data_IF_995435362215
#
_entry.id   IF_995435362215
#
_cell.length_a   1.000
_cell.length_b   1.000
_cell.length_c   1.000
_cell.angle_alpha   90.00
_cell.angle_beta   90.00
_cell.angle_gamma   90.00
#
_symmetry.space_group_name_H-M   'P 1'
#
loop_
_entity.id
_entity.type
_entity.pdbx_description
1 polymer ?
#
# COMPACT_ATOMS: atom_id res chain seq x y z
N UNK A 1 -1.83 58.40 -3.65
CA UNK A 1 -2.93 57.75 -3.38
C UNK A 1 -2.64 56.98 -4.56
N UNK A 2 -2.09 55.82 -4.90
CA UNK A 2 -2.32 54.58 -6.18
C UNK A 2 -1.70 53.74 -5.67
N UNK A 3 -2.71 52.53 -5.72
CA UNK A 3 -2.81 51.29 -4.80
C UNK A 3 -1.91 50.21 -5.10
N UNK A 4 -0.71 49.63 -3.91
CA UNK A 4 -0.04 48.30 -4.19
C UNK A 4 -1.38 47.30 -4.59
N UNK A 5 -1.24 46.69 -5.10
CA UNK A 5 -1.97 45.40 -5.90
C UNK A 5 -1.29 44.24 -4.64
N UNK A 6 -1.46 44.12 -3.83
CA UNK A 6 -1.03 42.70 -3.06
C UNK A 6 -1.58 42.06 -3.72
N UNK A 7 -0.55 40.98 -4.38
CA UNK A 7 -0.62 39.46 -4.92
C UNK A 7 -1.01 38.97 -3.32
N UNK A 8 -1.97 38.45 -3.18
CA UNK A 8 -2.39 37.12 -2.06
C UNK A 8 -2.63 36.22 -2.47
N UNK A 9 -2.50 34.88 -1.96
CA UNK A 9 -3.27 33.84 -1.97
C UNK A 9 -3.28 32.87 -3.11
N UNK A 10 -2.03 32.40 -3.60
CA UNK A 10 -1.96 31.20 -4.25
C UNK A 10 -1.22 29.79 -3.10
N UNK A 11 -0.22 30.86 -2.26
CA UNK A 11 0.70 29.36 -1.38
C UNK A 11 0.25 28.94 -0.13
N UNK A 12 -0.64 28.87 0.14
CA UNK A 12 -1.25 28.25 1.16
C UNK A 12 -2.22 27.58 1.17
N UNK A 13 -3.08 26.75 -0.12
CA UNK A 13 -3.29 25.90 -0.62
C UNK A 13 -2.88 24.46 -1.22
N UNK A 14 -1.49 25.03 -1.73
CA UNK A 14 -0.67 24.08 -2.33
C UNK A 14 0.17 23.36 -0.70
N UNK A 15 0.28 23.75 0.37
CA UNK A 15 1.33 23.38 1.50
C UNK A 15 0.00 22.79 2.21
N UNK A 16 -1.08 22.85 2.36
CA UNK A 16 -2.26 22.26 2.92
C UNK A 16 -2.49 20.86 2.47
N UNK A 17 -2.50 20.95 1.06
CA UNK A 17 -2.55 19.38 0.40
C UNK A 17 -1.46 18.69 0.30
N UNK A 18 -0.09 19.24 0.26
CA UNK A 18 0.88 18.25 0.80
C UNK A 18 1.02 17.91 2.23
N UNK A 19 0.70 18.89 3.00
CA UNK A 19 0.70 18.34 4.23
C UNK A 19 -0.31 17.40 4.80
N UNK A 20 -1.78 16.95 3.93
CA UNK A 20 -2.22 16.18 3.82
C UNK A 20 -2.19 15.13 2.99
N UNK A 21 -1.02 15.17 2.24
CA UNK A 21 -0.57 13.65 1.40
C UNK A 21 0.23 13.55 2.14
N UNK A 22 0.78 13.99 3.00
CA UNK A 22 2.27 13.32 3.53
C UNK A 22 1.99 12.74 5.64
N UNK A 23 0.78 12.23 5.05
CA UNK A 23 -0.42 11.70 6.24
C UNK A 23 -0.80 10.21 5.99
N UNK A 24 -1.07 9.48 6.94
CA UNK A 24 -1.68 8.50 6.75
C UNK A 24 -2.81 8.10 5.76
N UNK A 25 -3.76 9.68 5.30
CA UNK A 25 -4.82 9.54 4.26
C UNK A 25 -4.45 8.43 3.02
N UNK A 26 -5.47 7.87 2.61
CA UNK A 26 -5.77 7.27 1.79
C UNK A 26 -4.85 5.68 1.94
N UNK A 27 -4.79 5.51 2.81
CA UNK A 27 -4.16 3.86 3.49
C UNK A 27 -5.65 3.25 4.10
N UNK A 28 -5.50 2.03 3.74
CA UNK A 28 -6.55 0.97 4.53
C UNK A 28 -6.41 0.94 5.52
N UNK A 29 -4.76 1.01 6.02
CA UNK A 29 -4.09 0.52 7.29
C UNK A 29 -3.93 -0.85 7.62
N UNK A 30 -4.73 -0.68 9.43
CA UNK A 30 -4.08 -2.17 10.13
C UNK A 30 -3.09 -2.22 11.14
N UNK A 31 -1.98 -3.30 11.29
CA UNK A 31 -0.79 -2.81 12.53
C UNK A 31 0.64 -2.12 11.80
N UNK A 32 0.65 -0.95 12.11
CA UNK A 32 1.69 -0.39 12.00
C UNK A 32 3.46 -1.27 12.36
N UNK A 33 3.07 -2.05 13.43
CA UNK A 33 4.15 -3.29 14.23
C UNK A 33 4.42 -4.29 13.34
N UNK A 34 3.26 -4.97 12.43
CA UNK A 34 3.06 -6.21 11.83
C UNK A 34 4.90 -5.82 11.48
N UNK A 35 5.15 -7.10 10.97
CA UNK A 35 6.11 -7.76 10.34
C UNK A 35 6.18 -7.30 8.74
N UNK A 36 4.87 -7.41 8.28
CA UNK A 36 4.72 -7.50 6.71
C UNK A 36 3.62 -6.15 6.81
N UNK A 37 4.12 -5.75 5.80
CA UNK A 37 3.59 -4.21 5.51
C UNK A 37 3.04 -4.83 3.56
N UNK A 38 1.57 -4.15 2.99
CA UNK A 38 1.32 -4.31 1.65
C UNK A 38 1.09 -3.12 1.57
N UNK A 39 2.12 -2.63 0.12
CA UNK A 39 2.15 -1.41 -0.72
C UNK A 39 1.36 -0.96 -1.64
N UNK A 40 -0.13 -1.16 -2.26
CA UNK A 40 -0.44 -0.80 -3.46
C UNK A 40 -0.28 0.67 -4.10
N UNK A 41 -0.83 0.76 -5.27
CA UNK A 41 -0.49 1.68 -5.90
C UNK A 41 -1.67 3.02 -5.69
N UNK A 42 -2.59 2.37 -5.26
CA UNK A 42 -3.79 3.49 -4.97
C UNK A 42 -4.71 2.76 -3.65
N UNK A 43 -5.35 3.87 -3.35
CA UNK A 43 -6.57 2.89 -2.52
C UNK A 43 -8.13 2.79 -3.51
N UNK A 44 -8.40 1.60 -2.76
CA UNK A 44 -9.91 1.05 -3.80
C UNK A 44 -10.53 2.30 -3.64
N UNK A 45 -11.40 1.81 -4.60
CA UNK A 45 -12.09 3.19 -5.28
C UNK A 45 -13.71 3.33 -4.07
N UNK A 46 -13.85 2.36 -3.44
CA UNK A 46 -14.63 2.51 -2.28
C UNK A 46 -14.13 3.15 -1.15
N UNK A 47 -12.85 2.95 -1.13
CA UNK A 47 -12.26 4.36 0.22
C UNK A 47 -12.79 5.90 -0.21
N UNK A 48 -12.59 6.80 0.62
CA UNK A 48 -12.99 7.88 0.89
C UNK A 48 -11.98 8.55 0.03
N UNK A 49 -13.09 9.47 -1.47
CA UNK A 49 -11.34 10.59 -1.94
C UNK A 49 -11.41 11.48 -1.23
N UNK A 50 -10.54 12.77 -2.04
CA UNK A 50 -10.16 13.62 -1.75
C UNK A 50 -11.59 14.49 -0.39
N UNK A 51 -11.06 14.49 0.62
CA UNK A 51 -12.07 15.04 1.84
C UNK A 51 -11.53 16.91 2.06
N UNK A 52 -12.46 16.89 2.36
CA UNK A 52 -12.48 18.76 2.67
C UNK A 52 -13.49 19.15 4.45
N UNK A 53 -13.12 20.02 5.11
CA UNK A 53 -11.43 20.46 4.78
C UNK A 53 -10.64 19.27 4.83
N UNK A 54 -9.12 19.41 4.37
CA UNK A 54 -7.99 18.60 4.02
C UNK A 54 -7.39 18.83 5.72
N UNK A 55 -7.55 18.00 5.97
CA UNK A 55 -7.08 17.22 7.96
C UNK A 55 -6.28 16.21 7.42
N UNK A 56 -4.44 16.57 7.67
CA UNK A 56 -4.14 15.06 7.92
C UNK A 56 -4.44 14.27 8.75
N UNK A 57 -4.01 12.87 7.86
CA UNK A 57 -4.88 11.55 9.14
C UNK A 57 -3.04 10.94 10.08
N UNK A 58 -3.15 11.43 11.08
CA UNK A 58 -1.83 11.58 11.92
C UNK A 58 -1.83 10.49 12.45
N UNK A 59 -2.80 9.51 12.27
CA UNK A 59 -2.64 7.99 13.09
C UNK A 59 -2.66 6.85 11.71
N UNK A 60 -2.66 5.43 11.80
CA UNK A 60 -3.18 4.53 10.70
C UNK A 60 -4.53 4.07 10.91
N UNK A 61 -5.16 4.26 10.27
CA UNK A 61 -6.41 3.49 9.69
C UNK A 61 -6.29 2.16 10.19
N UNK A 62 -7.74 1.16 10.06
CA UNK A 62 -7.19 0.14 10.39
C UNK A 62 -9.54 -0.58 10.19
N UNK A 63 -9.34 -1.73 9.76
CA UNK A 63 -10.49 -2.10 9.65
C UNK A 63 -11.29 -2.50 10.73
N UNK A 64 -11.51 -1.61 11.83
CA UNK A 64 -12.08 -2.38 12.99
C UNK A 64 -13.45 -2.50 12.83
N UNK A 65 -14.10 -2.93 14.25
CA UNK A 65 -15.60 -2.84 14.07
C UNK A 65 -16.70 -2.06 13.67
N UNK A 66 -16.35 -0.71 13.66
CA UNK A 66 -17.04 0.33 12.94
C UNK A 66 -17.05 0.09 11.27
N UNK A 67 -15.57 0.16 10.93
CA UNK A 67 -15.12 -0.37 9.47
C UNK A 67 -16.17 -1.17 8.90
N UNK A 68 -16.33 -2.49 9.82
CA UNK A 68 -16.77 -3.39 8.97
C UNK A 68 -18.45 -3.37 9.04
N UNK A 69 -18.82 -2.97 10.20
CA UNK A 69 -20.20 -3.04 9.83
C UNK A 69 -20.63 -1.93 9.00
N UNK A 70 -20.13 -0.86 8.14
CA UNK A 70 -20.28 0.13 7.55
C UNK A 70 -20.33 -0.44 6.04
N UNK A 71 -18.99 -1.27 6.00
CA UNK A 71 -18.32 -1.69 4.94
C UNK A 71 -18.96 -3.17 4.42
N UNK A 72 -19.38 -4.00 5.62
CA UNK A 72 -19.54 -5.65 5.16
C UNK A 72 -20.21 -6.25 3.86
N UNK A 73 -21.05 -5.54 3.72
CA UNK A 73 -22.06 -5.37 2.72
C UNK A 73 -20.95 -5.71 1.19
N UNK A 74 -20.12 -4.56 1.24
CA UNK A 74 -19.62 -4.43 -0.06
C UNK A 74 -18.11 -5.08 0.05
N UNK A 75 -17.60 -5.31 0.91
CA UNK A 75 -16.39 -5.76 1.07
C UNK A 75 -16.25 -7.35 0.24
N UNK A 76 -17.17 -7.94 0.31
CA UNK A 76 -16.98 -9.58 -0.63
C UNK A 76 -16.94 -9.29 -2.19
N UNK A 77 -16.59 -7.63 -2.42
CA UNK A 77 -16.42 -7.69 -4.22
C UNK A 77 -14.82 -6.84 -4.02
N UNK A 78 -14.44 -6.85 -2.72
CA UNK A 78 -12.70 -5.93 -3.30
C UNK A 78 -11.81 -7.18 -3.10
N UNK A 79 -11.83 -7.70 -4.76
CA UNK A 79 -11.07 -8.46 -4.66
C UNK A 79 -9.71 -8.88 -4.27
N UNK A 80 -8.79 -7.69 -4.25
CA UNK A 80 -7.65 -7.35 -4.50
C UNK A 80 -6.96 -7.78 -3.11
N UNK A 81 -7.97 -7.15 -2.03
CA UNK A 81 -8.16 -7.32 -0.40
C UNK A 81 -8.32 -8.74 -0.28
N UNK A 82 -9.27 -9.59 -0.95
CA UNK A 82 -8.72 -11.02 -0.09
C UNK A 82 -8.10 -11.84 -0.88
N UNK A 83 -7.12 -11.15 -2.12
CA UNK A 83 -6.25 -12.13 -2.37
C UNK A 83 -4.93 -11.85 -1.21
N UNK A 84 -5.01 -10.44 -0.92
CA UNK A 84 -4.06 -10.17 0.29
C UNK A 84 -4.12 -10.71 1.32
N UNK A 85 -6.04 -11.59 1.67
CA UNK A 85 -6.37 -12.42 2.89
C UNK A 85 -5.54 -13.75 2.44
N UNK A 86 -5.37 -14.22 1.21
CA UNK A 86 -4.90 -15.39 1.28
C UNK A 86 -3.52 -15.86 1.28
N UNK A 87 -3.07 -14.73 0.66
CA UNK A 87 -1.17 -14.86 1.55
C UNK A 87 -1.15 -14.40 2.57
N UNK A 88 -1.89 -13.90 3.37
CA UNK A 88 -1.93 -13.54 4.61
C UNK A 88 -1.65 -14.76 5.48
N UNK A 89 -2.90 -15.14 4.78
CA UNK A 89 -3.61 -17.06 5.33
C UNK A 89 -2.47 -18.15 5.52
N UNK A 90 -2.11 -17.71 4.41
CA UNK A 90 -0.72 -19.15 4.08
C UNK A 90 0.41 -18.87 4.92
N UNK A 91 1.06 -17.03 5.05
CA UNK A 91 2.11 -17.04 5.48
C UNK A 91 1.39 -17.43 7.20
N UNK A 92 0.52 -16.90 7.86
CA UNK A 92 0.25 -17.00 8.53
C UNK A 92 0.33 -18.40 9.76
N UNK A 93 -0.60 -19.56 8.78
CA UNK A 93 -0.26 -20.46 8.88
C UNK A 93 0.69 -21.47 8.74
N UNK A 94 1.81 -20.73 7.82
CA UNK A 94 3.38 -21.39 7.66
C UNK A 94 3.78 -21.29 9.03
N UNK A 95 3.86 -19.75 9.69
CA UNK A 95 4.38 -19.33 10.99
C UNK A 95 4.34 -20.29 12.02
N UNK A 96 3.12 -20.78 12.07
CA UNK A 96 2.54 -21.69 12.91
C UNK A 96 2.70 -23.10 12.80
N UNK A 97 3.63 -23.55 11.31
CA UNK A 97 4.09 -24.93 11.31
C UNK A 97 3.04 -25.88 10.62
N UNK A 98 2.17 -25.19 9.86
CA UNK A 98 0.59 -26.10 9.66
C UNK A 98 0.49 -25.26 7.84
N UNK A 99 -0.02 -25.68 6.93
CA UNK A 99 -0.44 -25.50 5.93
C UNK A 99 -1.86 -25.01 5.62
N UNK A 100 -2.64 -23.57 5.53
CA UNK A 100 -3.36 -22.88 4.85
C UNK A 100 -4.64 -24.00 4.67
N UNK A 101 -5.87 -24.32 5.63
CA UNK A 101 -6.60 -24.94 4.76
C UNK A 101 -7.72 -24.10 3.93
N UNK A 102 -8.83 -25.22 3.31
CA UNK A 102 -9.33 -24.83 2.13
C UNK A 102 -10.06 -23.28 3.06
N UNK A 103 -10.61 -22.40 2.29
CA UNK A 103 -11.66 -21.07 2.61
C UNK A 103 -11.13 -20.45 3.55
N UNK A 104 -10.23 -21.00 4.58
CA UNK A 104 -9.65 -20.08 6.01
C UNK A 104 -9.35 -18.52 5.68
N UNK A 105 -8.99 -18.44 4.31
CA UNK A 105 -8.74 -17.47 3.92
C UNK A 105 -10.02 -16.34 4.14
N UNK A 106 -10.70 -16.47 3.93
CA UNK A 106 -12.66 -16.08 4.16
C UNK A 106 -12.95 -15.57 5.08
N UNK A 107 -12.23 -16.11 6.59
CA UNK A 107 -12.41 -16.06 7.75
C UNK A 107 -11.63 -15.18 8.22
N UNK A 108 -10.06 -15.29 7.90
CA UNK A 108 -9.03 -13.84 7.65
C UNK A 108 -9.26 -12.53 7.12
N UNK A 109 -10.12 -12.88 6.28
CA UNK A 109 -10.59 -11.65 5.49
C UNK A 109 -11.99 -10.82 6.52
N UNK A 110 -12.44 -11.52 6.92
CA UNK A 110 -13.78 -11.07 7.43
C UNK A 110 -13.67 -10.68 8.67
N UNK A 111 -12.29 -11.12 9.59
CA UNK A 111 -12.27 -11.21 10.94
C UNK A 111 -10.92 -10.44 11.16
N UNK A 112 -9.92 -10.65 10.22
CA UNK A 112 -8.58 -10.25 10.51
C UNK A 112 -7.57 -9.20 9.88
N UNK A 113 -8.34 -9.59 8.43
CA UNK A 113 -7.31 -8.57 7.65
C UNK A 113 -7.34 -7.10 8.12
N UNK A 114 -5.87 -6.54 8.33
CA UNK A 114 -5.94 -4.99 8.52
C UNK A 114 -6.47 -4.34 9.57
N UNK A 115 -6.87 -5.24 10.60
CA UNK A 115 -7.33 -5.56 12.26
C UNK A 115 -6.39 -3.95 12.67
N UNK A 116 -6.32 -3.47 13.98
CA UNK A 116 -5.18 -2.77 15.03
C UNK A 116 -4.53 -3.51 15.19
N UNK A 117 -4.27 -4.74 15.77
CA UNK A 117 -3.53 -5.39 16.07
C UNK A 117 -3.25 -6.68 15.23
N UNK A 118 -3.50 -6.59 14.04
CA UNK A 118 -3.01 -7.88 12.68
C UNK A 118 -1.83 -8.16 12.48
N UNK A 119 -1.88 -9.01 11.43
CA UNK A 119 -0.38 -9.34 10.93
C UNK A 119 0.29 -8.77 9.83
N UNK A 120 -0.67 -7.92 9.87
CA UNK A 120 -0.49 -6.62 8.63
C UNK A 120 -1.01 -5.38 8.31
N UNK A 121 0.07 -4.53 7.63
CA UNK A 121 -0.60 -2.70 7.46
C UNK A 121 -0.53 -3.28 5.63
N UNK A 122 -1.67 -1.88 5.74
CA UNK A 122 -1.61 -1.38 4.16
C UNK A 122 -1.40 -0.58 3.92
N UNK A 123 -0.59 0.57 3.08
CA UNK A 123 -0.33 1.67 2.52
C UNK A 123 -0.58 1.49 1.26
N UNK A 124 -0.26 2.93 0.73
CA UNK A 124 -0.18 3.02 -0.69
C UNK A 124 0.17 4.16 -1.08
N UNK A 125 0.88 3.80 -2.62
CA UNK A 125 1.91 4.83 -2.82
C UNK A 125 1.35 5.99 -3.03
N UNK A 126 0.30 5.96 -3.83
CA UNK A 126 -0.75 7.57 -3.83
C UNK A 126 -1.91 7.70 -2.84
N UNK A 127 -2.09 8.77 -2.48
CA UNK A 127 -3.11 9.18 -1.31
C UNK A 127 -4.39 9.45 -2.05
N UNK A 128 -4.76 9.13 -2.83
CA UNK A 128 -6.46 9.03 -3.60
C UNK A 128 -6.26 7.83 -4.75
N UNK A 129 -7.40 7.10 -5.24
CA UNK A 129 -8.13 6.51 -5.99
C UNK A 129 -7.94 7.25 -7.16
N UNK A 130 -6.71 6.52 -8.44
CA UNK A 130 -6.16 6.63 -9.41
C UNK A 130 -7.74 6.55 -10.50
N UNK A 131 -8.19 6.06 -9.76
CA UNK A 131 -9.72 5.83 -10.57
C UNK A 131 -10.76 5.92 -9.55
N UNK A 132 -11.58 7.01 -9.69
CA UNK A 132 -12.27 7.38 -8.45
C UNK A 132 -13.66 6.08 -8.34
N UNK A 133 -14.05 6.53 -9.34
CA UNK A 133 -15.11 5.64 -9.96
C UNK A 133 -15.12 5.46 -11.50
N UNK A 134 -16.20 4.07 -11.76
CA UNK A 134 -15.95 4.11 -13.38
C UNK A 134 -16.88 4.85 -14.21
N UNK A 135 -17.84 5.45 -13.18
CA UNK A 135 -18.60 6.74 -13.97
C UNK A 135 -17.88 8.10 -13.65
N UNK A 136 -16.94 8.34 -13.07
CA UNK A 136 -16.58 9.82 -13.10
C UNK A 136 -14.86 9.71 -13.32
N UNK A 137 -15.06 10.87 -14.37
CA UNK A 137 -13.22 11.28 -15.01
C UNK A 137 -12.62 12.00 -13.44
N UNK A 138 -10.99 11.73 -13.66
CA UNK A 138 -10.55 12.92 -12.95
C UNK A 138 -10.64 13.63 -12.43
N UNK A 139 -11.19 14.90 -13.21
CA UNK A 139 -10.88 15.92 -13.91
C UNK A 139 -12.37 16.56 -12.55
N UNK A 140 -13.42 16.00 -12.99
CA UNK A 140 -14.75 15.76 -12.16
C UNK A 140 -14.65 14.79 -11.07
N UNK A 141 -13.95 14.53 -10.22
CA UNK A 141 -13.19 13.99 -8.75
C UNK A 141 -12.89 14.83 -8.18
N UNK A 142 -11.84 15.49 -8.95
CA UNK A 142 -10.37 16.14 -7.86
C UNK A 142 -10.69 17.54 -8.76
N UNK A 143 -10.64 17.95 -10.08
CA UNK A 143 -10.12 19.17 -10.91
C UNK A 143 -10.35 20.52 -10.02
N UNK A 144 -11.31 20.43 -8.87
CA UNK A 144 -11.79 21.36 -7.86
C UNK A 144 -10.69 22.33 -7.33
N UNK A 145 -9.44 21.44 -7.21
CA UNK A 145 -8.17 21.79 -6.59
C UNK A 145 -7.12 22.01 -7.77
N UNK A 146 -6.89 23.23 -7.76
CA UNK A 146 -5.99 23.59 -8.72
C UNK A 146 -4.82 22.66 -9.17
N UNK A 147 -4.31 22.22 -7.88
CA UNK A 147 -2.90 21.38 -7.99
C UNK A 147 -3.72 19.88 -8.71
N UNK A 148 -4.90 19.42 -8.83
CA UNK A 148 -5.38 18.04 -8.56
C UNK A 148 -6.20 18.16 -10.55
N UNK A 149 -5.94 19.85 -11.06
CA UNK A 149 -6.46 19.63 -12.43
C UNK A 149 -6.37 18.55 -13.44
N UNK A 150 -5.35 17.92 -13.48
CA UNK A 150 -4.06 16.90 -14.37
C UNK A 150 -3.63 15.91 -13.63
N UNK A 151 -3.82 14.83 -13.82
CA UNK A 151 -3.47 13.47 -13.05
C UNK A 151 -2.08 13.77 -12.38
N UNK A 152 -1.18 13.80 -14.07
CA UNK A 152 0.27 14.20 -13.89
C UNK A 152 0.73 15.34 -12.68
N UNK A 153 0.32 16.48 -12.65
CA UNK A 153 0.24 17.64 -11.30
C UNK A 153 -0.07 16.58 -10.01
N UNK A 154 -0.95 15.74 -9.93
CA UNK A 154 -1.18 15.16 -8.89
C UNK A 154 0.04 13.98 -8.67
N UNK A 155 0.81 13.68 -9.75
CA UNK A 155 1.80 12.43 -9.03
C UNK A 155 2.73 13.38 -8.83
N UNK A 156 3.16 14.42 -9.35
CA UNK A 156 4.34 15.79 -8.57
C UNK A 156 4.09 15.91 -7.39
N UNK A 157 2.91 16.55 -7.65
CA UNK A 157 2.68 16.51 -5.94
C UNK A 157 3.17 15.57 -4.60
N UNK A 158 2.92 14.35 -5.31
CA UNK A 158 3.21 13.16 -4.11
C UNK A 158 4.27 12.55 -4.29
N UNK A 159 5.19 12.93 -5.28
CA UNK A 159 6.68 12.70 -5.33
C UNK A 159 7.53 13.83 -4.70
N UNK A 160 6.80 14.98 -4.74
CA UNK A 160 7.94 16.63 -4.34
C UNK A 160 7.43 16.68 -3.16
N UNK A 161 5.87 16.81 -3.22
CA UNK A 161 5.03 17.71 -2.00
C UNK A 161 5.08 16.53 -0.49
N UNK A 162 6.00 15.47 -0.26
CA UNK A 162 6.10 15.18 0.70
C UNK A 162 5.42 13.84 0.68
N UNK A 163 4.40 12.92 0.16
CA UNK A 163 3.96 11.77 0.46
C UNK A 163 5.02 10.40 0.48
N UNK A 164 5.91 11.06 -0.97
CA UNK A 164 7.46 9.89 -0.75
C UNK A 164 8.15 9.97 0.62
N UNK A 165 8.73 11.10 0.59
CA UNK A 165 9.15 11.18 2.05
C UNK A 165 8.74 11.03 3.34
N UNK A 166 7.34 11.13 3.43
CA UNK A 166 6.37 10.18 4.68
C UNK A 166 6.35 8.94 4.37
N UNK A 167 6.44 8.14 3.40
CA UNK A 167 6.42 6.55 3.07
C UNK A 167 7.29 5.81 3.14
N UNK A 168 8.54 6.96 3.02
CA UNK A 168 9.69 6.54 3.45
C UNK A 168 10.56 6.66 4.89
N UNK A 169 9.87 7.80 5.59
CA UNK A 169 10.08 7.98 6.67
C UNK A 169 9.12 6.94 7.59
N UNK A 170 7.88 6.50 7.31
CA UNK A 170 7.07 5.49 8.46
C UNK A 170 7.70 4.13 7.77
N UNK A 171 7.99 4.10 7.04
CA UNK A 171 8.84 2.50 7.20
C UNK A 171 10.44 2.19 7.54
N UNK A 172 10.72 3.40 8.05
CA UNK A 172 12.14 3.62 8.72
C UNK A 172 11.70 3.61 10.33
N UNK A 173 10.59 4.07 10.85
CA UNK A 173 10.25 4.45 11.60
C UNK A 173 9.55 2.80 12.83
N UNK A 174 8.41 2.35 11.72
CA UNK A 174 8.06 1.08 11.90
C UNK A 174 9.34 0.25 11.77
N UNK A 175 9.39 0.09 10.45
CA UNK A 175 10.76 -0.93 10.70
C UNK A 175 10.41 -2.37 10.20
N UNK A 176 9.23 -2.50 8.98
CA UNK A 176 8.76 -3.95 8.96
C UNK A 176 9.59 -4.96 8.18
N UNK A 177 9.62 -6.42 8.74
CA UNK A 177 10.41 -6.88 7.86
C UNK A 177 10.33 -7.24 6.09
N UNK A 178 9.50 -7.19 6.02
CA UNK A 178 8.56 -6.61 4.38
C UNK A 178 7.85 -6.03 3.77
N UNK A 179 8.19 -5.22 3.18
CA UNK A 179 6.99 -4.48 2.27
C UNK A 179 6.94 -5.05 0.93
N UNK A 180 5.72 -5.55 0.84
CA UNK A 180 4.83 -6.18 -0.38
C UNK A 180 4.59 -4.54 -1.18
N UNK A 181 5.29 -4.51 -2.49
CA UNK A 181 5.11 -3.59 -3.32
C UNK A 181 4.24 -3.91 -4.79
N UNK A 182 2.96 -3.85 -4.75
CA UNK A 182 1.74 -4.17 -5.57
C UNK A 182 2.02 -3.95 -6.70
N UNK A 183 1.83 -4.72 -7.50
CA UNK A 183 2.15 -3.99 -9.82
C UNK A 183 3.31 -3.62 -10.11
N UNK A 184 4.30 -4.32 -10.04
CA UNK A 184 5.61 -3.81 -10.41
C UNK A 184 5.48 -3.00 -11.97
N UNK A 185 4.74 -2.59 -12.21
CA UNK A 185 4.75 -1.68 -13.29
C UNK A 185 4.95 -0.29 -13.14
N UNK A 186 4.77 -0.14 -11.38
CA UNK A 186 5.28 0.99 -11.09
C UNK A 186 6.26 0.71 -9.93
N UNK A 187 7.01 0.33 -10.28
CA UNK A 187 8.70 0.18 -10.12
C UNK A 187 9.47 1.66 -9.87
N UNK A 188 9.77 1.91 -10.83
CA UNK A 188 10.02 3.08 -11.16
C UNK A 188 9.66 4.05 -9.60
N UNK A 189 8.34 4.22 -9.40
CA UNK A 189 8.16 4.93 -8.11
C UNK A 189 7.59 4.40 -6.85
N UNK A 190 8.24 3.03 -6.54
CA UNK A 190 8.14 2.54 -5.32
C UNK A 190 9.98 2.75 -5.21
N UNK A 191 10.88 2.36 -6.31
CA UNK A 191 12.43 3.06 -6.07
C UNK A 191 12.30 4.44 -5.28
N UNK A 192 11.92 5.39 -5.62
CA UNK A 192 11.38 6.77 -5.62
C UNK A 192 10.92 6.81 -4.14
N UNK A 193 9.67 6.27 -3.85
CA UNK A 193 9.52 6.75 -2.90
C UNK A 193 9.97 5.73 -1.11
N UNK A 194 10.82 4.92 -1.63
CA UNK A 194 11.52 3.87 -0.59
C UNK A 194 12.34 4.71 -0.73
N UNK A 195 13.27 4.74 -1.72
CA UNK A 195 14.53 5.49 -1.79
C UNK A 195 15.36 4.36 -2.18
N UNK A 196 15.21 3.21 -2.72
CA UNK A 196 15.72 2.07 -2.66
C UNK A 196 16.80 2.27 -4.46
N UNK A 197 17.34 3.00 -4.71
CA UNK A 197 18.13 3.46 -5.94
C UNK A 197 19.28 2.98 -5.44
N UNK A 198 20.11 3.55 -4.56
CA UNK A 198 21.06 2.86 -3.92
C UNK A 198 21.26 1.12 -3.70
N UNK A 199 20.14 0.48 -3.54
CA UNK A 199 20.08 -0.77 -3.42
C UNK A 199 20.21 -2.00 -4.74
N UNK A 200 21.26 -2.94 -4.67
CA UNK A 200 21.45 -3.62 -5.93
C UNK A 200 19.92 -4.32 -5.76
N UNK A 201 18.78 -4.73 -6.87
CA UNK A 201 17.92 -5.79 -6.85
C UNK A 201 18.83 -7.31 -6.63
N UNK A 202 17.62 -8.11 -6.32
CA UNK A 202 17.92 -9.52 -6.83
C UNK A 202 16.47 -10.05 -7.05
N UNK A 203 16.67 -10.86 -7.68
CA UNK A 203 15.78 -11.73 -8.60
C UNK A 203 15.31 -13.40 -7.60
N UNK A 204 13.58 -13.09 -7.07
CA UNK A 204 13.60 -14.23 -6.65
C UNK A 204 12.44 -15.15 -7.19
N UNK A 205 12.14 -16.46 -7.30
CA UNK A 205 11.49 -16.95 -8.21
C UNK A 205 10.18 -18.15 -7.45
N UNK A 206 9.21 -17.45 -7.27
CA UNK A 206 8.15 -18.20 -6.88
C UNK A 206 8.07 -19.27 -7.59
N UNK A 207 8.13 -20.81 -6.85
CA UNK A 207 7.95 -22.03 -7.52
C UNK A 207 6.84 -22.58 -7.05
N UNK A 208 5.02 -21.84 -7.24
CA UNK A 208 4.17 -22.75 -7.49
C UNK A 208 4.15 -23.66 -8.09
N UNK A 209 3.18 -24.69 -7.92
CA UNK A 209 2.96 -25.92 -8.58
C UNK A 209 2.13 -25.54 -9.74
N UNK A 210 2.15 -24.39 -10.37
CA UNK A 210 1.49 -23.88 -11.53
C UNK A 210 2.54 -22.96 -12.23
N UNK A 211 2.67 -21.85 -12.36
CA UNK A 211 3.18 -20.88 -12.96
C UNK A 211 4.44 -20.07 -12.55
N UNK A 212 5.48 -20.25 -12.20
CA UNK A 212 6.48 -19.69 -11.82
C UNK A 212 6.71 -17.98 -12.03
N UNK A 213 6.82 -17.57 -10.62
CA UNK A 213 6.73 -16.17 -10.90
C UNK A 213 7.82 -15.38 -10.44
N UNK A 214 8.41 -14.53 -10.99
CA UNK A 214 9.53 -13.79 -10.95
C UNK A 214 9.68 -12.48 -9.96
N UNK A 215 9.86 -12.22 -9.23
CA UNK A 215 9.73 -11.32 -7.53
C UNK A 215 11.35 -10.46 -7.88
N UNK A 216 10.89 -8.90 -8.19
CA UNK A 216 12.40 -8.37 -7.85
C UNK A 216 12.20 -7.84 -5.99
N UNK A 217 13.57 -7.87 -5.13
CA UNK A 217 13.60 -8.00 -4.15
C UNK A 217 14.70 -6.86 -4.00
N UNK A 218 14.43 -5.62 -3.06
CA UNK A 218 15.28 -4.81 -2.44
C UNK A 218 15.39 -5.23 -1.07
N UNK A 219 16.83 -4.93 -0.44
CA UNK A 219 17.19 -5.50 0.54
C UNK A 219 18.11 -4.33 1.66
N UNK A 220 17.71 -3.63 2.34
CA UNK A 220 18.54 -3.26 3.60
C UNK A 220 18.73 -4.53 4.70
N UNK A 221 19.53 -3.73 5.53
CA UNK A 221 19.83 -4.70 7.42
C UNK A 221 18.83 -4.83 7.93
N UNK A 222 17.11 -4.20 7.62
CA UNK A 222 16.45 -4.05 8.52
C UNK A 222 14.95 -4.35 7.59
N UNK A 223 14.63 -4.17 6.23
CA UNK A 223 13.56 -4.39 5.35
C UNK A 223 14.26 -5.09 4.37
N UNK A 224 12.65 -5.65 3.29
CA UNK A 224 12.82 -6.36 2.14
C UNK A 224 11.56 -5.41 1.32
N UNK A 225 12.22 -5.04 0.49
CA UNK A 225 10.62 -4.34 -0.34
C UNK A 225 11.02 -5.34 -1.48
N UNK A 226 9.48 -6.06 -1.89
CA UNK A 226 8.84 -6.89 -2.72
C UNK A 226 8.24 -6.46 -3.95
N UNK A 227 9.30 -6.16 -5.34
CA UNK A 227 8.13 -5.75 -6.48
C UNK A 227 7.87 -7.49 -6.81
N UNK A 228 5.99 -7.65 -6.64
CA UNK A 228 5.46 -8.66 -7.50
C UNK A 228 4.49 -7.84 -8.52
N UNK A 229 4.14 -8.69 -9.43
CA UNK A 229 2.96 -8.67 -10.59
C UNK A 229 1.71 -8.44 -9.47
N UNK A 230 0.72 -7.48 -10.46
CA UNK A 230 -0.46 -7.55 -9.81
C UNK A 230 -0.99 -8.58 -8.78
N UNK A 231 -1.40 -9.39 -8.13
CA UNK A 231 -2.37 -10.08 -7.14
C UNK A 231 -4.18 -10.28 -7.78
N UNK A 232 -4.27 -10.29 -8.86
CA UNK A 232 -5.25 -10.65 -9.73
C UNK A 232 -5.32 -10.13 -10.85
N UNK A 233 -6.09 -10.71 -11.71
CA UNK A 233 -5.94 -10.43 -13.24
C UNK A 233 -4.94 -11.16 -14.13
N UNK A 234 -5.09 -11.26 -15.61
CA UNK A 234 -4.56 -11.56 -16.25
C UNK A 234 -3.38 -12.05 -16.38
N UNK A 235 -2.15 -10.97 -15.65
CA UNK A 235 -1.13 -10.79 -15.92
C UNK A 235 -0.35 -10.61 -14.58
N UNK A 236 -1.22 -10.78 -13.39
CA UNK A 236 -0.98 -11.21 -11.86
C UNK A 236 -1.13 -12.45 -11.29
N UNK A 237 -0.59 -12.64 -10.30
CA UNK A 237 -0.93 -14.20 -9.44
C UNK A 237 -2.32 -14.18 -8.76
N UNK A 238 -2.78 -14.77 -9.48
CA UNK A 238 -4.50 -14.94 -9.54
C UNK A 238 -4.80 -16.48 -8.72
N UNK A 239 -3.67 -17.71 -9.08
CA UNK A 239 -3.73 -19.00 -8.66
C UNK A 239 -3.86 -18.96 -7.28
N UNK A 240 -3.97 -20.20 -6.69
CA UNK A 240 -4.64 -20.05 -4.72
C UNK A 240 -2.89 -20.37 -4.95
N UNK A 241 -2.60 -21.50 -5.54
CA UNK A 241 -0.90 -21.62 -5.37
C UNK A 241 0.05 -20.92 -5.83
N UNK A 242 0.04 -19.87 -6.53
CA UNK A 242 0.42 -19.00 -6.38
C UNK A 242 0.67 -17.94 -4.88
N UNK A 243 -0.86 -17.70 -5.08
CA UNK A 243 -0.79 -16.98 -3.62
C UNK A 243 -0.31 -17.42 -2.15
N UNK A 244 -0.38 -18.84 -2.28
CA UNK A 244 -0.20 -19.78 -1.00
C UNK A 244 1.73 -19.48 -1.18
N UNK A 245 1.68 -19.79 -2.25
CA UNK A 245 3.67 -20.06 -2.38
C UNK A 245 4.22 -18.86 -1.77
N UNK A 246 4.01 -17.63 -2.10
CA UNK A 246 3.74 -16.43 -1.66
C UNK A 246 3.72 -16.15 -0.11
N UNK A 247 2.52 -16.32 0.32
CA UNK A 247 2.59 -16.40 1.62
C UNK A 247 3.63 -17.24 2.27
N UNK A 248 3.93 -18.41 1.88
CA UNK A 248 4.66 -18.96 2.94
C UNK A 248 6.32 -18.77 2.52
N UNK A 249 6.22 -18.12 1.11
CA UNK A 249 8.02 -17.31 0.90
C UNK A 249 7.78 -16.03 1.93
N UNK A 250 6.93 -15.25 2.78
CA UNK A 250 6.64 -14.29 3.35
C UNK A 250 7.19 -14.99 4.68
N UNK A 251 6.65 -15.87 5.39
CA UNK A 251 6.79 -16.47 5.96
C UNK A 251 7.63 -16.86 6.81
N UNK A 252 8.75 -17.53 5.66
CA UNK A 252 10.26 -17.43 6.07
C UNK A 252 10.86 -16.36 6.39
N UNK A 253 10.85 -15.46 5.51
CA UNK A 253 11.29 -14.16 5.63
C UNK A 253 10.90 -13.40 7.12
N UNK A 254 9.99 -13.85 7.30
CA UNK A 254 9.50 -13.04 9.15
C UNK A 254 10.45 -14.26 9.98
N UNK A 255 10.88 -15.10 9.94
CA UNK A 255 11.46 -16.67 10.89
C UNK A 255 12.87 -15.87 10.61
N UNK A 256 13.46 -15.40 9.52
CA UNK A 256 15.02 -15.15 9.65
C UNK A 256 15.27 -14.06 10.43
N UNK A 257 16.50 -14.16 10.92
CA UNK A 257 17.17 -12.78 11.89
C UNK A 257 17.29 -11.43 10.74
N UNK A 258 16.57 -10.70 11.56
CA UNK A 258 17.54 -9.02 10.43
C UNK A 258 19.03 -10.06 10.38
N UNK A 259 19.31 -9.90 8.75
CA UNK A 259 20.95 -10.13 8.24
C UNK A 259 21.66 -8.90 9.14
N UNK A 260 22.71 -9.34 9.63
CA UNK A 260 23.94 -8.41 10.13
C UNK A 260 24.91 -8.22 9.11
N UNK A 261 24.29 -7.48 8.07
CA UNK A 261 25.19 -7.22 6.87
C UNK A 261 25.86 -5.97 7.26
N UNK A 262 27.63 -6.38 7.84
CA UNK A 262 28.35 -5.55 7.86
C UNK A 262 28.54 -4.50 6.53
N UNK A 263 28.62 -3.24 7.14
CA UNK A 263 29.27 -2.17 6.81
C UNK A 263 30.40 -1.99 5.26
#
# INVERSE_FOLDING_TARGET
>A
MQGHIMMGTTQTGGQDLEKYFASYVGMEGGNPRSKIWFCDVAPHPAMPGLQRPLEPAFAPPSWNDSFRKSHGAQMGKWLGHQRIAKVMTACVSALQGRHAGPREWEDYFRASLYRPEGNEFKINLYPLPLRPRMDISWRDAYGHDPLLVHKAQFIDVCHFGGRFAFLKAITRNWAPRVVVCINKTYSSQYIDAFGLAPLRPAVEVLQPADLTVKLIVYQDAQTRWVLCPPLAGPVGMSSDSQLSSFGELLANWCREPASATVM
#
